data_IF_262274365696
#
_entry.id   IF_262274365696
#
_cell.length_a   1.000
_cell.length_b   1.000
_cell.length_c   1.000
_cell.angle_alpha   90.00
_cell.angle_beta   90.00
_cell.angle_gamma   90.00
#
_symmetry.space_group_name_H-M   'P 1'
#
loop_
_entity.id
_entity.type
_entity.pdbx_description
1 polymer ?
#
# COMPACT_ATOMS: atom_id res chain seq x y z
N UNK A 1 16.16 14.76 -0.74
CA UNK A 1 15.05 14.87 0.01
C UNK A 1 13.58 14.15 -1.09
N UNK A 2 13.24 13.29 -0.62
CA UNK A 2 12.56 11.95 -1.27
C UNK A 2 11.06 12.61 -1.80
N UNK A 3 10.57 12.77 -3.03
CA UNK A 3 9.35 13.18 -3.35
C UNK A 3 7.82 12.08 -2.90
N UNK A 4 6.97 12.87 -2.24
CA UNK A 4 5.83 12.24 -1.63
C UNK A 4 4.78 12.73 -2.57
N UNK A 5 3.98 11.76 -3.32
CA UNK A 5 2.93 11.74 -4.05
C UNK A 5 1.73 11.29 -3.54
N UNK A 6 0.60 12.47 -3.21
CA UNK A 6 -0.61 11.87 -2.30
C UNK A 6 -1.78 12.36 -3.50
N UNK A 7 -1.99 11.10 -3.75
CA UNK A 7 -3.30 10.82 -4.81
C UNK A 7 -4.63 10.29 -4.13
N UNK A 8 -5.98 11.07 -4.81
CA UNK A 8 -6.95 11.08 -4.01
C UNK A 8 -8.26 10.76 -4.79
N UNK A 9 -8.62 9.36 -5.04
CA UNK A 9 -9.67 8.86 -5.91
C UNK A 9 -10.66 9.10 -4.90
N UNK A 10 -12.08 9.87 -5.87
CA UNK A 10 -13.42 9.58 -5.50
C UNK A 10 -14.07 8.39 -5.77
N UNK A 11 -14.86 7.59 -5.24
CA UNK A 11 -15.29 6.35 -6.02
C UNK A 11 -16.42 6.03 -5.14
N UNK A 12 -17.41 5.22 -5.38
CA UNK A 12 -18.77 4.47 -4.45
C UNK A 12 -18.18 3.76 -3.54
N UNK A 13 -18.67 3.75 -2.25
CA UNK A 13 -18.42 3.49 -1.05
C UNK A 13 -18.26 1.82 -1.34
N UNK A 14 -18.85 0.76 -2.49
CA UNK A 14 -18.83 -0.64 -2.84
C UNK A 14 -17.61 -0.41 -3.30
N UNK A 15 -17.47 0.13 -4.72
CA UNK A 15 -16.43 0.42 -5.28
C UNK A 15 -14.72 0.06 -4.55
N UNK A 16 -14.65 1.03 -3.75
CA UNK A 16 -13.45 1.44 -2.76
C UNK A 16 -13.72 -0.13 -1.80
N UNK A 17 -14.64 -0.55 -1.50
CA UNK A 17 -14.26 -1.78 -0.46
C UNK A 17 -13.93 -2.86 -1.45
N UNK A 18 -14.42 -3.16 -2.77
CA UNK A 18 -13.51 -4.25 -3.91
C UNK A 18 -12.41 -3.88 -3.86
N UNK A 19 -12.16 -2.72 -4.06
CA UNK A 19 -10.52 -2.33 -4.60
C UNK A 19 -9.52 -2.74 -4.15
N UNK A 20 -10.06 -2.47 -2.61
CA UNK A 20 -9.13 -2.31 -1.13
C UNK A 20 -8.78 -4.13 -1.08
N UNK A 21 -10.18 -5.06 -1.45
CA UNK A 21 -9.94 -6.34 -1.55
C UNK A 21 -9.43 -6.83 -2.45
N UNK A 22 -9.57 -6.27 -3.83
CA UNK A 22 -8.35 -6.79 -5.02
C UNK A 22 -7.52 -6.59 -4.75
N UNK A 23 -6.88 -5.73 -4.07
CA UNK A 23 -5.69 -5.19 -3.73
C UNK A 23 -4.94 -5.84 -2.88
N UNK A 24 -5.72 -6.31 -1.92
CA UNK A 24 -5.24 -7.55 -0.58
C UNK A 24 -5.23 -9.00 -1.35
N UNK A 25 -6.12 -9.34 -2.76
CA UNK A 25 -5.97 -10.90 -2.89
C UNK A 25 -5.13 -10.77 -4.00
N UNK A 26 -4.44 -9.51 -4.57
CA UNK A 26 -3.63 -9.50 -5.33
C UNK A 26 -2.66 -8.53 -4.90
N UNK A 27 -1.67 -9.00 -4.16
CA UNK A 27 -0.55 -7.75 -3.93
C UNK A 27 0.78 -8.18 -4.60
N UNK A 28 0.86 -6.82 -5.60
CA UNK A 28 1.84 -6.93 -6.41
C UNK A 28 2.94 -6.93 -6.03
N UNK A 29 3.89 -8.12 -6.58
CA UNK A 29 5.16 -7.90 -6.21
C UNK A 29 5.99 -7.28 -6.48
N UNK A 30 5.92 -6.57 -7.68
CA UNK A 30 6.37 -5.11 -8.10
C UNK A 30 5.30 -4.13 -8.48
N UNK A 31 6.14 -2.67 -8.00
CA UNK A 31 4.95 -1.42 -8.20
C UNK A 31 6.39 -0.46 -9.35
N UNK A 32 6.05 -0.47 -10.26
CA UNK A 32 6.76 0.59 -10.92
C UNK A 32 7.91 0.23 -11.31
N UNK A 33 8.48 -1.17 -11.25
CA UNK A 33 9.90 -1.47 -11.14
C UNK A 33 10.43 -1.90 -9.81
N UNK A 34 9.96 -1.27 -8.47
CA UNK A 34 10.22 -1.60 -7.48
C UNK A 34 9.89 -2.71 -6.68
N UNK A 35 10.90 -4.08 -6.28
CA UNK A 35 10.06 -5.15 -5.56
C UNK A 35 9.62 -4.52 -4.04
N UNK A 36 8.83 -5.48 -3.65
CA UNK A 36 8.25 -5.67 -2.21
C UNK A 36 8.95 -5.70 -1.76
N UNK A 37 9.55 -5.08 -0.52
CA UNK A 37 10.44 -5.06 0.65
C UNK A 37 9.49 -6.27 1.98
N UNK A 38 8.28 -5.62 2.21
CA UNK A 38 7.06 -6.24 3.58
C UNK A 38 5.93 -5.28 2.93
N UNK A 39 5.05 -5.94 3.47
CA UNK A 39 3.49 -6.11 3.24
C UNK A 39 2.77 -6.71 4.43
N UNK A 40 2.36 -5.35 5.46
CA UNK A 40 1.92 -5.38 6.62
C UNK A 40 0.68 -4.68 6.93
N UNK A 41 -0.12 -6.36 6.86
CA UNK A 41 -1.74 -6.25 6.77
C UNK A 41 -2.51 -5.90 8.52
N UNK A 42 -2.75 -4.26 8.53
CA UNK A 42 -3.45 -4.18 10.07
C UNK A 42 -4.61 -5.05 10.56
N UNK A 43 -5.56 -4.85 9.74
CA UNK A 43 -6.75 -5.85 9.93
C UNK A 43 -6.41 -7.24 10.58
N UNK A 44 -5.54 -7.67 9.67
CA UNK A 44 -5.14 -9.10 9.90
C UNK A 44 -4.07 -9.66 10.91
N UNK A 45 -3.46 -8.22 11.35
CA UNK A 45 -2.07 -7.96 12.18
C UNK A 45 -1.29 -8.83 11.89
N UNK A 46 -0.75 -8.90 10.81
CA UNK A 46 -0.09 -9.78 9.96
C UNK A 46 0.73 -8.86 9.26
N UNK A 47 2.22 -8.92 9.28
CA UNK A 47 3.43 -8.57 8.70
C UNK A 47 3.73 -9.66 7.69
N UNK A 48 3.73 -9.38 6.73
CA UNK A 48 4.52 -10.84 6.04
C UNK A 48 5.90 -10.04 5.20
N UNK A 49 6.98 -10.77 5.25
CA UNK A 49 7.72 -9.77 4.59
C UNK A 49 8.60 -10.95 3.23
N UNK A 50 8.27 -10.32 2.46
CA UNK A 50 8.63 -10.70 1.02
C UNK A 50 10.20 -10.99 0.96
N UNK A 51 10.89 -10.50 1.25
CA UNK A 51 11.83 -10.57 1.06
C UNK A 51 12.75 -11.83 1.65
N UNK A 52 12.25 -12.22 3.27
CA UNK A 52 12.61 -13.48 4.57
C UNK A 52 11.39 -14.67 4.38
N UNK A 53 10.22 -14.14 3.54
CA UNK A 53 8.95 -14.81 3.61
C UNK A 53 8.49 -14.88 5.21
N UNK A 54 9.10 -14.39 5.58
CA UNK A 54 8.80 -14.44 7.87
C UNK A 54 7.16 -13.69 7.52
N UNK A 55 6.58 -14.43 8.57
CA UNK A 55 5.17 -13.77 8.89
C UNK A 55 4.89 -13.61 10.67
N UNK A 56 5.17 -12.39 10.82
CA UNK A 56 4.99 -12.16 11.98
C UNK A 56 3.73 -11.37 12.36
N UNK A 57 3.53 -11.21 13.52
CA UNK A 57 2.37 -9.99 14.30
C UNK A 57 2.99 -8.57 15.00
N UNK A 58 1.85 -7.98 14.12
CA UNK A 58 2.35 -6.35 14.40
C UNK A 58 2.08 -6.24 15.91
N UNK A 59 0.89 -6.34 16.54
CA UNK A 59 0.87 -5.85 17.93
C UNK A 59 0.13 -4.80 17.77
N UNK A 60 -0.45 -3.99 16.15
CA UNK A 60 -0.87 -2.53 16.23
C UNK A 60 -2.57 -2.23 16.55
N UNK A 61 -3.40 -1.40 16.46
CA UNK A 61 -4.43 -1.18 16.38
C UNK A 61 -4.92 -1.59 15.07
N UNK A 62 -6.07 -2.59 14.69
CA UNK A 62 -6.50 -2.44 13.91
C UNK A 62 -7.25 -1.44 12.72
N UNK A 63 -6.10 -1.31 11.56
CA UNK A 63 -6.61 -0.13 11.00
C UNK A 63 -7.14 -0.67 9.10
N UNK A 64 -7.83 -0.25 8.61
CA UNK A 64 -8.36 -0.52 7.54
C UNK A 64 -7.08 0.66 6.53
N UNK A 65 -6.08 0.37 6.57
CA UNK A 65 -4.51 0.68 5.94
C UNK A 65 -3.97 -0.38 5.75
N UNK A 66 -3.46 -0.31 3.92
CA UNK A 66 -2.56 -0.92 3.62
C UNK A 66 -1.14 -0.30 3.45
N UNK A 67 -0.08 -0.54 3.54
CA UNK A 67 0.96 -0.66 3.77
C UNK A 67 2.05 -1.27 2.98
N UNK A 68 2.79 -0.83 1.78
CA UNK A 68 3.88 -1.84 0.96
C UNK A 68 4.99 -1.02 1.36
N UNK A 69 6.31 -1.35 2.00
CA UNK A 69 7.42 -1.45 1.86
C UNK A 69 8.20 -1.34 0.62
N UNK A 70 8.77 -1.25 -0.30
CA UNK A 70 9.66 -1.34 -1.52
C UNK A 70 11.26 -0.95 -1.62
N UNK A 71 11.64 -1.31 -2.05
CA UNK A 71 12.63 -1.47 -2.66
C UNK A 71 13.22 0.23 -2.31
N UNK A 72 15.05 0.57 -2.26
CA UNK A 72 14.94 1.87 -2.21
C UNK A 72 14.59 3.06 -1.15
N UNK A 73 13.98 2.66 -0.32
CA UNK A 73 13.27 3.09 0.72
C UNK A 73 11.94 3.87 0.17
N UNK A 74 11.51 3.24 -0.62
CA UNK A 74 10.24 3.83 -1.42
C UNK A 74 9.07 3.09 -0.62
N UNK A 75 7.87 3.63 -0.35
CA UNK A 75 6.68 2.92 0.54
C UNK A 75 5.50 3.62 -0.27
N UNK A 76 4.23 2.68 0.26
CA UNK A 76 3.06 3.23 -0.56
C UNK A 76 1.88 2.75 0.20
N UNK A 77 1.20 4.04 0.28
CA UNK A 77 -0.15 3.27 1.38
C UNK A 77 -1.26 3.96 1.35
N UNK A 78 -2.00 2.91 1.54
CA UNK A 78 -3.40 3.12 1.07
C UNK A 78 -4.73 3.14 1.96
N UNK A 79 -5.35 4.12 1.97
CA UNK A 79 -6.17 4.09 3.31
C UNK A 79 -7.14 4.81 2.85
N UNK A 80 -8.67 3.68 2.94
CA UNK A 80 -10.21 4.44 2.99
C UNK A 80 -10.32 5.53 3.89
N UNK A 81 -10.82 6.81 3.58
CA UNK A 81 -11.34 7.74 4.52
C UNK A 81 -12.76 7.96 4.11
N UNK A 82 -13.33 7.99 5.88
CA UNK A 82 -14.95 7.97 5.65
C UNK A 82 -16.02 8.71 4.51
N UNK A 83 -15.18 10.06 3.92
CA UNK A 83 -15.91 10.33 3.07
C UNK A 83 -15.68 10.08 1.19
N UNK A 84 -16.00 8.75 1.41
CA UNK A 84 -16.05 8.17 0.34
C UNK A 84 -14.40 8.69 -0.51
N UNK A 85 -13.69 8.50 -0.06
CA UNK A 85 -12.58 8.94 -0.58
C UNK A 85 -11.34 8.11 -0.41
N UNK A 86 -10.37 7.45 -1.33
CA UNK A 86 -9.13 6.20 -1.49
C UNK A 86 -8.09 7.23 -1.44
N UNK A 87 -7.36 7.20 -0.40
CA UNK A 87 -6.00 8.22 -0.43
C UNK A 87 -4.99 7.67 -0.99
N UNK A 88 -4.18 7.48 -1.28
CA UNK A 88 -2.75 7.01 -1.92
C UNK A 88 -1.64 7.82 -1.88
N UNK A 89 -1.08 7.21 -0.97
CA UNK A 89 0.49 8.02 -0.12
C UNK A 89 1.46 7.25 -0.78
N UNK A 90 2.33 7.76 -2.10
CA UNK A 90 3.52 7.41 -2.90
C UNK A 90 4.40 8.36 -2.32
N UNK A 91 5.59 7.80 -1.65
CA UNK A 91 6.52 8.38 -1.15
C UNK A 91 7.72 7.39 -1.69
N UNK A 92 8.33 8.36 -2.71
CA UNK A 92 9.81 7.23 -2.99
C UNK A 92 10.82 8.68 -3.43
N UNK A 93 12.12 8.11 -2.86
CA UNK A 93 13.22 8.51 -3.12
C UNK A 93 13.64 8.49 -4.30
N UNK A 94 12.96 7.63 -5.33
CA UNK A 94 13.43 7.08 -7.27
C UNK A 94 12.41 7.64 -7.46
N UNK A 95 12.90 8.93 -8.58
CA UNK A 95 11.69 9.02 -9.25
C UNK A 95 10.73 7.64 -9.79
N UNK A 96 10.07 7.07 -9.70
CA UNK A 96 9.02 6.10 -9.69
C UNK A 96 8.69 6.36 -11.37
N UNK A 97 9.72 5.57 -12.39
CA UNK A 97 10.00 5.52 -13.92
C UNK A 97 8.89 5.62 -14.36
N UNK A 98 7.54 4.69 -14.37
CA UNK A 98 6.74 4.61 -15.16
C UNK A 98 5.40 4.44 -13.73
N UNK A 99 4.94 5.35 -13.42
CA UNK A 99 3.19 5.67 -13.06
C UNK A 99 2.41 6.96 -13.47
N UNK A 100 2.61 7.04 -14.78
CA UNK A 100 1.40 7.74 -15.48
C UNK A 100 0.14 6.92 -16.05
N UNK A 101 -0.54 7.18 -16.75
CA UNK A 101 -1.30 6.41 -17.66
C UNK A 101 -1.26 5.97 -18.97
#
# INVERSE_FOLDING_TARGET
MGSCFCFSVYMGAQKIQSMMEQIRTNVLEDIGGLKMLQFPDYIKDVLRECVTGEVTVTGFPKSNVLYFELEDGAWYCIRQELSRRLNFTLVSRVAVKRMRP
#
